data_IF_324592219556
#
_entry.id   IF_324592219556
#
_cell.length_a   1.000
_cell.length_b   1.000
_cell.length_c   1.000
_cell.angle_alpha   90.00
_cell.angle_beta   90.00
_cell.angle_gamma   90.00
#
_symmetry.space_group_name_H-M   'P 1'
#
loop_
_entity.id
_entity.type
_entity.pdbx_description
1 polymer ?
#
# COMPACT_ATOMS: atom_id res chain seq x y z
N UNK A 1 0.34 18.38 -1.27
CA UNK A 1 0.71 17.09 -0.28
C UNK A 1 1.66 15.70 -1.43
N UNK A 2 1.87 14.86 -0.54
CA UNK A 2 2.65 13.75 -1.17
C UNK A 2 2.26 12.67 -0.48
N UNK A 3 1.59 11.17 -0.97
CA UNK A 3 1.30 10.52 -0.07
C UNK A 3 1.57 8.96 -0.57
N UNK A 4 1.73 8.23 0.22
CA UNK A 4 2.29 6.51 -0.19
C UNK A 4 1.24 6.11 0.51
N UNK A 5 0.83 5.16 -0.54
CA UNK A 5 -0.13 4.08 -0.65
C UNK A 5 0.54 2.32 0.00
N UNK A 6 0.15 1.87 1.08
CA UNK A 6 0.30 0.58 1.29
C UNK A 6 -0.38 -0.44 1.26
N UNK A 7 -0.10 -1.81 0.58
CA UNK A 7 -0.44 -2.74 0.78
C UNK A 7 0.40 -3.43 1.48
N UNK A 8 -0.45 -4.12 2.72
CA UNK A 8 0.12 -4.62 3.32
C UNK A 8 0.09 -6.49 3.34
N UNK A 9 0.84 -6.56 2.55
CA UNK A 9 1.57 -8.19 2.93
C UNK A 9 1.86 -8.65 3.84
N UNK A 10 1.96 -10.09 4.38
CA UNK A 10 2.68 -10.68 4.94
C UNK A 10 4.60 -11.07 4.89
N UNK A 11 4.82 -11.08 3.87
CA UNK A 11 6.27 -11.64 3.05
C UNK A 11 6.46 -9.93 1.91
N UNK A 12 5.60 -9.54 1.35
CA UNK A 12 5.89 -8.13 0.83
C UNK A 12 5.04 -7.31 1.29
N UNK A 13 5.34 -6.20 1.16
CA UNK A 13 4.61 -4.82 0.95
C UNK A 13 5.03 -4.67 -0.24
N UNK A 14 3.76 -4.02 -0.98
CA UNK A 14 3.53 -3.06 -2.19
C UNK A 14 3.41 -1.69 -1.46
N UNK A 15 4.10 -0.76 -2.49
CA UNK A 15 4.04 1.00 -2.16
C UNK A 15 3.84 1.18 -3.53
N UNK A 16 2.99 2.57 -3.34
CA UNK A 16 2.23 3.64 -4.40
C UNK A 16 2.32 5.04 -3.79
N UNK A 17 2.98 6.25 -4.72
CA UNK A 17 3.21 7.42 -4.07
C UNK A 17 2.33 8.19 -5.33
N UNK A 18 1.66 9.14 -4.71
CA UNK A 18 1.38 10.05 -5.51
C UNK A 18 1.63 12.05 -4.82
N UNK A 19 1.77 12.63 -5.89
CA UNK A 19 1.71 14.27 -5.75
C UNK A 19 0.55 14.91 -5.94
N UNK A 20 -0.91 14.55 -6.70
CA UNK A 20 -2.08 15.17 -6.83
C UNK A 20 -2.77 14.07 -6.99
N UNK A 21 -3.70 13.72 -8.50
CA UNK A 21 -4.53 13.08 -8.15
C UNK A 21 -4.69 11.82 -8.97
N UNK A 22 -3.34 11.41 -9.28
CA UNK A 22 -3.20 10.05 -9.69
C UNK A 22 -2.15 9.20 -8.68
N UNK A 23 -2.47 7.94 -8.35
CA UNK A 23 -1.53 7.02 -7.61
C UNK A 23 -0.89 6.68 -8.50
N UNK A 24 0.47 6.19 -8.71
CA UNK A 24 1.58 5.51 -9.24
C UNK A 24 2.08 4.37 -8.39
N UNK A 25 2.36 3.19 -9.03
CA UNK A 25 3.30 2.21 -8.51
C UNK A 25 5.07 2.69 -8.31
N UNK A 26 5.00 2.11 -6.80
CA UNK A 26 6.21 3.00 -6.44
C UNK A 26 7.57 1.56 -6.47
N UNK A 27 7.51 0.79 -5.24
CA UNK A 27 8.24 -0.25 -4.81
C UNK A 27 7.23 -1.39 -4.72
N UNK A 28 8.03 -2.65 -4.41
CA UNK A 28 7.61 -3.91 -3.28
C UNK A 28 8.69 -4.28 -2.67
N UNK A 29 8.71 -3.68 -1.08
CA UNK A 29 9.08 -4.01 -0.12
C UNK A 29 9.44 -5.94 0.39
N UNK A 30 10.04 -6.55 0.46
CA UNK A 30 10.19 -7.95 0.74
C UNK A 30 11.17 -7.67 2.65
N UNK A 31 9.75 -8.77 3.57
CA UNK A 31 10.05 -7.80 4.87
C UNK A 31 10.20 -9.37 5.28
N UNK A 32 10.62 -9.22 6.27
CA UNK A 32 11.20 -10.34 7.53
C UNK A 32 10.54 -10.81 8.50
N UNK A 33 9.94 -10.06 8.94
CA UNK A 33 9.06 -9.05 10.07
C UNK A 33 8.69 -7.97 10.19
N UNK A 34 7.56 -7.79 11.36
CA UNK A 34 7.02 -6.12 11.62
C UNK A 34 7.88 -5.34 11.95
N UNK A 35 8.94 -5.19 12.13
CA UNK A 35 9.93 -4.85 12.80
C UNK A 35 10.69 -4.14 11.63
N UNK A 36 11.09 -5.00 10.77
CA UNK A 36 11.81 -4.55 9.37
C UNK A 36 10.77 -3.79 8.44
N UNK A 37 9.29 -3.96 8.33
CA UNK A 37 8.70 -3.24 7.75
C UNK A 37 8.39 -2.31 8.00
N UNK A 38 8.56 -2.00 9.33
CA UNK A 38 8.18 -0.50 9.89
C UNK A 38 9.30 0.32 9.95
N UNK A 39 10.70 -0.48 9.61
CA UNK A 39 11.72 0.94 9.20
C UNK A 39 11.96 0.79 7.99
N UNK A 40 11.75 0.04 6.98
CA UNK A 40 11.70 0.25 5.58
C UNK A 40 10.71 1.12 5.10
N UNK A 41 9.39 1.14 5.85
CA UNK A 41 8.59 2.36 5.28
C UNK A 41 8.96 3.89 5.80
N UNK A 42 9.81 3.57 7.15
CA UNK A 42 9.73 4.51 7.55
C UNK A 42 11.19 5.57 6.67
N UNK A 43 12.04 5.07 6.14
CA UNK A 43 12.78 5.27 5.20
C UNK A 43 12.39 5.51 3.63
N UNK A 44 10.94 5.08 3.35
CA UNK A 44 10.51 5.78 2.57
C UNK A 44 9.70 6.70 2.69
N UNK A 45 9.43 7.17 3.90
CA UNK A 45 8.63 8.16 4.30
C UNK A 45 9.58 9.16 4.42
N UNK A 46 10.61 9.27 4.94
CA UNK A 46 12.12 10.03 5.19
C UNK A 46 12.41 10.40 3.50
N UNK A 47 12.90 9.87 2.86
CA UNK A 47 13.71 9.77 1.88
C UNK A 47 12.38 10.77 0.35
N UNK A 48 11.47 10.15 0.45
CA UNK A 48 10.50 10.84 -1.03
C UNK A 48 9.49 11.90 0.26
N UNK A 49 9.86 12.42 1.03
CA UNK A 49 9.63 13.32 2.09
C UNK A 49 7.60 13.11 1.86
N UNK A 50 7.12 12.08 2.63
CA UNK A 50 5.67 11.22 2.74
C UNK A 50 5.02 12.58 3.63
N UNK A 51 3.83 13.10 3.05
CA UNK A 51 3.03 13.21 4.45
C UNK A 51 1.87 12.77 5.42
N UNK A 52 1.22 11.69 4.36
CA UNK A 52 0.41 10.54 4.70
C UNK A 52 0.70 9.43 4.04
N UNK A 53 0.48 8.65 5.02
CA UNK A 53 0.24 6.89 4.50
C UNK A 53 -1.20 6.79 3.88
N UNK A 54 -1.70 6.27 3.05
CA UNK A 54 -2.38 5.55 2.78
C UNK A 54 -2.44 3.96 3.36
N UNK A 55 -3.14 3.11 3.59
CA UNK A 55 -3.26 1.89 3.89
C UNK A 55 -4.53 1.01 3.88
N UNK A 56 -4.31 0.24 2.90
CA UNK A 56 -5.47 -0.76 2.87
C UNK A 56 -5.88 -1.38 3.62
N UNK A 57 -7.24 -1.47 4.07
CA UNK A 57 -7.68 -2.91 5.03
C UNK A 57 -8.61 -4.21 4.20
N UNK A 58 -8.02 -4.68 4.00
CA UNK A 58 -8.89 -5.94 3.27
C UNK A 58 -10.13 -6.49 4.16
N UNK A 59 -11.20 -6.83 3.95
CA UNK A 59 -12.02 -7.82 4.64
C UNK A 59 -11.99 -8.81 5.22
N UNK A 60 -10.83 -9.56 5.83
CA UNK A 60 -9.89 -10.73 5.61
C UNK A 60 -9.61 -11.26 6.66
N UNK A 61 -8.98 -11.91 7.10
CA UNK A 61 -8.03 -12.47 8.83
C UNK A 61 -6.79 -12.14 9.25
N UNK A 62 -6.36 -10.79 7.86
CA UNK A 62 -5.37 -10.16 8.27
C UNK A 62 -5.98 -8.65 8.81
N UNK A 63 -7.06 -8.37 8.77
CA UNK A 63 -7.39 -6.96 8.96
C UNK A 63 -6.78 -6.94 10.55
N UNK A 64 -6.85 -7.25 11.54
CA UNK A 64 -6.69 -7.03 13.12
C UNK A 64 -5.12 -6.89 12.56
N UNK A 65 -4.42 -7.49 11.86
CA UNK A 65 -2.72 -7.36 12.07
C UNK A 65 -2.44 -6.07 11.25
N UNK A 66 -3.02 -5.50 10.25
CA UNK A 66 -2.85 -4.34 9.72
C UNK A 66 -3.49 -3.41 10.65
N UNK A 67 -4.13 -3.36 10.87
CA UNK A 67 -4.99 -2.35 12.21
C UNK A 67 -3.76 -2.10 13.63
N UNK A 68 -3.34 -2.91 14.05
CA UNK A 68 -2.03 -3.01 14.79
C UNK A 68 -0.82 -2.33 14.51
N UNK A 69 -0.74 -2.72 13.26
CA UNK A 69 0.43 -2.03 12.57
C UNK A 69 0.29 -0.78 12.26
N UNK A 70 -1.10 -0.11 11.66
CA UNK A 70 -0.93 0.92 11.33
C UNK A 70 -0.91 1.85 12.86
N UNK A 71 -1.39 1.31 13.75
CA UNK A 71 -1.37 2.35 15.26
C UNK A 71 0.05 2.08 15.93
N UNK A 72 0.96 1.44 15.29
CA UNK A 72 2.71 1.88 15.33
C UNK A 72 2.86 2.51 14.75
N UNK A 73 2.72 2.54 13.22
CA UNK A 73 3.43 3.71 12.49
C UNK A 73 2.66 5.38 12.76
N UNK A 74 1.36 5.32 13.40
CA UNK A 74 0.34 6.59 13.75
C UNK A 74 1.48 7.08 15.38
N UNK A 75 1.97 6.67 16.07
CA UNK A 75 3.07 7.21 16.63
C UNK A 75 4.08 8.34 15.67
N UNK A 76 4.44 7.92 15.01
CA UNK A 76 5.73 8.41 14.18
C UNK A 76 5.55 9.01 12.96
N UNK A 77 4.42 8.75 12.17
CA UNK A 77 4.02 9.50 10.79
C UNK A 77 2.36 9.44 10.87
N UNK A 78 1.80 10.03 9.60
CA UNK A 78 0.34 10.59 9.92
C UNK A 78 -0.04 9.00 8.49
N UNK A 79 -1.36 8.77 9.13
CA UNK A 79 -1.77 7.07 9.15
C UNK A 79 -3.12 7.02 8.75
N UNK A 80 -4.10 7.27 7.39
CA UNK A 80 -4.74 7.42 7.15
C UNK A 80 -5.24 5.56 6.51
N UNK A 81 -6.19 5.11 6.96
CA UNK A 81 -6.91 3.44 6.95
C UNK A 81 -8.36 3.52 5.77
N UNK A 82 -8.35 2.98 4.67
CA UNK A 82 -9.56 2.77 3.30
C UNK A 82 -9.76 1.36 3.66
N UNK A 83 -10.92 1.16 3.71
CA UNK A 83 -11.74 -0.03 3.45
C UNK A 83 -11.24 -0.34 2.28
N UNK A 84 -10.95 -1.65 1.79
CA UNK A 84 -10.91 -2.12 0.35
C UNK A 84 -12.07 -2.11 0.33
N UNK A 85 -12.48 -2.32 -0.93
CA UNK A 85 -13.24 -2.22 -2.24
C UNK A 85 -14.27 -3.47 -2.84
N UNK A 86 -15.05 -3.98 -3.57
CA UNK A 86 -15.00 -5.09 -4.61
C UNK A 86 -14.49 -4.53 -6.10
N UNK A 87 -14.51 -3.11 -6.26
CA UNK A 87 -14.30 -2.80 -7.34
C UNK A 87 -12.74 -2.74 -7.60
N UNK A 88 -11.93 -2.32 -6.38
CA UNK A 88 -10.33 -2.36 -6.09
C UNK A 88 -9.90 -3.96 -6.22
N UNK A 89 -10.88 -5.02 -5.79
CA UNK A 89 -10.63 -6.17 -5.94
C UNK A 89 -10.57 -6.68 -7.14
N UNK A 90 -11.51 -6.83 -7.77
CA UNK A 90 -11.86 -6.87 -9.24
C UNK A 90 -10.85 -6.31 -9.96
N UNK A 91 -10.57 -5.53 -10.22
CA UNK A 91 -9.27 -4.79 -10.85
C UNK A 91 -7.91 -5.50 -10.68
N UNK A 92 -7.64 -6.00 -9.07
CA UNK A 92 -6.50 -6.56 -9.14
C UNK A 92 -6.38 -8.06 -9.67
N UNK A 93 -7.65 -9.11 -9.56
CA UNK A 93 -7.71 -9.95 -10.45
C UNK A 93 -7.88 -9.95 -11.77
N UNK A 94 -8.59 -8.99 -12.56
CA UNK A 94 -8.53 -8.44 -14.09
C UNK A 94 -6.36 -8.44 -14.33
N UNK A 95 -5.39 -7.66 -13.38
CA UNK A 95 -4.37 -7.27 -13.46
C UNK A 95 -3.94 -8.92 -13.75
N UNK A 96 -4.39 -9.80 -12.22
CA UNK A 96 -3.47 -11.07 -12.38
C UNK A 96 -4.22 -12.22 -13.60
N UNK A 97 -5.38 -11.60 -14.09
CA UNK A 97 -5.79 -12.47 -15.08
C UNK A 97 -4.97 -12.48 -16.49
N UNK A 98 -5.01 -11.10 -17.12
CA UNK A 98 -4.87 -9.92 -18.22
C UNK A 98 -3.26 -10.68 -18.49
N UNK A 99 -2.38 -11.52 -17.53
CA UNK A 99 -1.25 -12.21 -17.98
C UNK A 99 0.47 -11.09 -18.16
N UNK A 100 -0.17 -10.88 -16.98
CA UNK A 100 1.32 -9.90 -16.49
C UNK A 100 2.26 -11.22 -16.36
N UNK A 101 3.32 -10.77 -17.46
CA UNK A 101 4.67 -11.40 -17.57
C UNK A 101 5.53 -11.22 -16.45
N UNK A 102 6.37 -12.34 -16.13
CA UNK A 102 6.85 -12.28 -15.19
C UNK A 102 7.72 -11.09 -14.40
N UNK A 103 7.80 -10.02 -14.81
CA UNK A 103 7.90 -8.85 -14.11
C UNK A 103 7.05 -8.06 -13.59
N UNK A 104 5.70 -8.08 -13.75
CA UNK A 104 5.22 -7.28 -13.73
C UNK A 104 4.47 -8.15 -12.91
N UNK A 105 4.49 -9.46 -12.41
CA UNK A 105 3.88 -10.48 -11.66
C UNK A 105 5.05 -9.85 -9.85
N UNK A 106 6.12 -9.44 -10.19
CA UNK A 106 6.92 -8.99 -9.42
C UNK A 106 6.62 -7.75 -8.81
N UNK A 107 5.66 -7.14 -9.40
CA UNK A 107 5.31 -5.57 -8.70
C UNK A 107 3.89 -5.74 -8.58
N UNK A 108 3.14 -6.77 -8.74
CA UNK A 108 1.47 -6.69 -8.18
C UNK A 108 1.22 -5.93 -7.03
N UNK A 109 2.23 -6.26 -5.75
CA UNK A 109 1.85 -6.02 -4.69
C UNK A 109 1.89 -3.84 -4.60
N UNK A 110 2.68 -3.96 -5.62
CA UNK A 110 2.72 -2.29 -5.69
C UNK A 110 1.87 -1.45 -6.58
N UNK A 111 1.35 -2.46 -8.06
CA UNK A 111 -0.10 -1.73 -8.35
C UNK A 111 -1.44 -2.36 -7.10
N UNK A 112 -1.00 -3.00 -6.46
CA UNK A 112 -2.64 -3.25 -5.55
C UNK A 112 -2.25 -2.21 -4.71
N UNK A 113 -1.02 -1.23 -4.06
CA UNK A 113 -1.55 -0.07 -3.40
C UNK A 113 -1.21 0.54 -4.33
N UNK A 114 -1.02 0.74 -5.34
CA UNK A 114 -1.57 2.64 -6.55
C UNK A 114 -3.27 2.43 -5.92
N UNK A 115 -3.79 1.39 -6.79
CA UNK A 115 -4.91 0.78 -6.50
C UNK A 115 -5.86 1.37 -5.17
N UNK A 116 -5.38 0.53 -4.05
CA UNK A 116 -5.20 1.68 -2.87
C UNK A 116 -5.24 3.31 -2.26
N UNK A 117 -4.39 3.30 -3.03
CA UNK A 117 -4.12 4.91 -3.09
C UNK A 117 -5.02 5.66 -4.03
N UNK A 118 -5.54 5.15 -5.12
CA UNK A 118 -6.32 5.88 -6.09
C UNK A 118 -7.90 5.79 -5.60
N UNK A 119 -8.21 5.14 -5.22
CA UNK A 119 -9.25 5.00 -4.29
C UNK A 119 -10.10 5.86 -3.55
N UNK A 120 -8.58 5.98 -2.53
CA UNK A 120 -8.47 7.37 -1.48
C UNK A 120 -8.29 8.58 -2.11
N UNK A 121 -7.79 9.25 -3.30
CA UNK A 121 -7.61 10.14 -3.79
C UNK A 121 -9.24 10.32 -4.42
N UNK A 122 -9.90 9.69 -5.45
CA UNK A 122 -10.79 9.77 -5.95
C UNK A 122 -12.26 10.02 -5.15
N UNK A 123 -12.31 9.79 -3.86
CA UNK A 123 -12.90 9.91 -2.87
C UNK A 123 -12.61 11.47 -1.38
N UNK A 124 -11.02 11.97 -1.71
CA UNK A 124 -10.98 12.88 -1.31
C UNK A 124 -11.31 14.19 -1.56
#
# INVERSE_FOLDING_TARGET
MKYLGVDFGLKKIGLAISEGSFATPFEVLHIKNKKDALQKILQVVEKEEINEIIMGLPDSGIRFKILKFANKLRLIASVKIVEETLTSHNAKRQMIETGLGKKKRTEEDAYSAALILQDYLDNL
#
